data_IF_289798560776
#
_entry.id   IF_289798560776
#
_cell.length_a   1.000
_cell.length_b   1.000
_cell.length_c   1.000
_cell.angle_alpha   90.00
_cell.angle_beta   90.00
_cell.angle_gamma   90.00
#
_symmetry.space_group_name_H-M   'P 1'
#
loop_
_entity.id
_entity.type
_entity.pdbx_description
1 polymer ?
#
# COMPACT_ATOMS: atom_id res chain seq x y z
N UNK A 1 -4.54 7.76 26.66
CA UNK A 1 -4.53 6.45 25.17
C UNK A 1 -3.25 5.59 24.79
N UNK A 2 -2.26 6.54 24.62
CA UNK A 2 -1.10 5.92 23.98
C UNK A 2 -0.59 4.97 25.06
N UNK A 3 -0.50 5.32 26.39
CA UNK A 3 0.11 4.34 27.34
C UNK A 3 -0.43 3.09 27.39
N UNK A 4 -1.56 3.20 27.37
CA UNK A 4 -2.20 1.76 27.15
C UNK A 4 -1.86 0.73 26.36
N UNK A 5 -1.88 1.34 25.00
CA UNK A 5 -1.77 0.63 23.54
C UNK A 5 -0.51 0.06 24.16
N UNK A 6 0.47 1.14 24.40
CA UNK A 6 2.17 0.28 24.25
C UNK A 6 2.46 -0.28 25.23
N UNK A 7 1.61 -0.49 26.25
CA UNK A 7 2.12 -1.19 27.31
C UNK A 7 1.62 -2.88 27.05
N UNK A 8 0.20 -3.00 26.31
CA UNK A 8 -0.23 -4.27 25.88
C UNK A 8 0.34 -4.94 24.69
N UNK A 9 1.08 -3.55 23.25
CA UNK A 9 1.73 -3.98 22.33
C UNK A 9 3.00 -4.66 22.55
N UNK A 10 3.81 -3.69 23.79
CA UNK A 10 5.52 -4.81 24.54
C UNK A 10 4.88 -6.11 25.11
N UNK A 11 3.57 -5.93 25.61
CA UNK A 11 3.49 -7.23 26.32
C UNK A 11 3.36 -8.69 25.18
N UNK A 12 2.13 -8.20 24.11
CA UNK A 12 1.90 -9.16 23.13
C UNK A 12 3.31 -9.81 22.50
N UNK A 13 4.51 -7.95 22.16
CA UNK A 13 5.48 -8.46 21.83
C UNK A 13 6.65 -9.48 22.57
N UNK A 14 6.63 -9.64 23.57
CA UNK A 14 7.42 -10.57 24.41
C UNK A 14 7.01 -11.77 24.57
N UNK A 15 5.38 -12.10 24.06
CA UNK A 15 4.67 -13.44 24.09
C UNK A 15 4.40 -14.36 22.87
N UNK A 16 4.78 -13.71 21.40
CA UNK A 16 4.51 -13.93 20.13
C UNK A 16 5.66 -14.92 19.81
N UNK A 17 5.53 -16.81 19.84
CA UNK A 17 6.23 -17.28 19.58
C UNK A 17 5.86 -17.51 18.23
N UNK A 18 5.96 -16.39 17.20
CA UNK A 18 6.23 -16.25 15.68
C UNK A 18 4.48 -16.14 15.00
N UNK A 19 3.30 -16.41 15.51
CA UNK A 19 2.62 -16.10 15.34
C UNK A 19 1.60 -14.62 16.08
N UNK A 20 1.19 -13.73 15.09
CA UNK A 20 0.23 -12.57 15.77
C UNK A 20 -0.75 -13.15 16.24
N UNK A 21 -1.70 -12.16 17.83
CA UNK A 21 -2.26 -12.16 18.68
C UNK A 21 -3.79 -12.32 17.59
N UNK A 22 -5.10 -13.02 17.27
CA UNK A 22 -6.01 -12.22 16.94
C UNK A 22 -6.43 -11.00 17.66
N UNK A 23 -7.63 -10.49 16.77
CA UNK A 23 -8.22 -9.22 17.44
C UNK A 23 -9.23 -9.64 18.75
N UNK A 24 -9.70 -10.85 19.05
CA UNK A 24 -10.70 -11.64 19.74
C UNK A 24 -9.88 -11.71 20.80
N UNK A 25 -8.22 -12.09 20.76
CA UNK A 25 -7.47 -12.14 22.36
C UNK A 25 -6.59 -10.44 22.64
N UNK A 26 -6.53 -9.58 21.79
CA UNK A 26 -6.33 -8.17 21.59
C UNK A 26 -7.05 -8.01 22.66
N UNK A 27 -8.93 -7.62 22.02
CA UNK A 27 -9.66 -6.73 22.74
C UNK A 27 -10.11 -7.93 24.31
N UNK A 28 -9.96 -8.44 24.39
CA UNK A 28 -9.53 -9.27 25.61
C UNK A 28 -8.49 -8.46 26.81
N UNK A 29 -7.30 -8.78 26.18
CA UNK A 29 -6.47 -8.17 26.74
C UNK A 29 -6.86 -6.82 27.05
N UNK A 30 -6.88 -5.92 26.25
CA UNK A 30 -7.43 -4.47 26.68
C UNK A 30 -8.52 -4.33 27.56
N UNK A 31 -9.19 -5.29 27.50
CA UNK A 31 -10.95 -5.15 28.59
C UNK A 31 -9.96 -5.37 29.91
N UNK A 32 -8.93 -6.28 29.86
CA UNK A 32 -8.35 -7.24 31.05
C UNK A 32 -7.62 -5.78 31.97
N UNK A 33 -6.85 -5.21 31.14
CA UNK A 33 -6.19 -4.19 30.97
C UNK A 33 -6.54 -3.44 31.89
N UNK A 34 -7.74 -2.64 31.44
CA UNK A 34 -8.50 -1.51 31.39
C UNK A 34 -10.30 -1.77 31.56
N UNK A 35 -11.27 -2.17 32.60
CA UNK A 35 -12.45 -2.71 32.34
C UNK A 35 -13.30 -1.55 31.82
N UNK A 36 -13.00 -0.58 32.62
CA UNK A 36 -13.87 0.88 32.06
C UNK A 36 -13.60 1.93 30.96
N UNK A 37 -13.09 1.14 29.84
CA UNK A 37 -12.94 1.61 28.47
C UNK A 37 -14.80 0.81 27.66
N UNK A 38 -15.23 2.37 27.00
CA UNK A 38 -16.46 2.12 26.03
C UNK A 38 -15.94 1.03 25.11
N UNK A 39 -17.09 0.38 24.20
CA UNK A 39 -16.55 -1.00 23.35
C UNK A 39 -15.85 -0.16 21.82
N UNK A 40 -15.83 1.41 21.91
CA UNK A 40 -15.44 2.14 20.94
C UNK A 40 -14.15 2.33 21.02
N UNK A 41 -14.04 2.97 22.50
CA UNK A 41 -12.36 2.91 22.74
C UNK A 41 -11.77 1.70 22.95
N UNK A 42 -12.09 0.27 23.15
CA UNK A 42 -11.72 -0.87 22.76
C UNK A 42 -11.53 -1.11 21.75
N UNK A 43 -12.30 -0.75 20.59
CA UNK A 43 -12.31 -0.90 19.07
C UNK A 43 -10.61 -0.59 18.67
N UNK A 44 -11.36 1.00 18.66
CA UNK A 44 -9.62 1.68 18.64
C UNK A 44 -8.43 1.34 18.99
N UNK A 45 -8.19 0.69 20.18
CA UNK A 45 -6.84 0.11 21.18
C UNK A 45 -6.62 -0.93 20.55
N UNK A 46 -7.50 -2.31 20.19
CA UNK A 46 -7.61 -3.27 19.35
C UNK A 46 -6.84 -3.03 17.92
N UNK A 47 -7.65 -2.01 17.19
CA UNK A 47 -6.92 -1.57 15.89
C UNK A 47 -5.54 -0.63 16.16
N UNK A 48 -5.26 0.19 16.79
CA UNK A 48 -3.92 0.39 17.36
C UNK A 48 -3.11 -0.97 17.85
N UNK A 49 -3.65 -1.56 18.65
CA UNK A 49 -2.34 -2.94 18.89
C UNK A 49 -2.27 -3.97 17.45
N UNK A 50 -3.48 -4.01 17.48
CA UNK A 50 -3.13 -5.11 15.74
C UNK A 50 -2.34 -4.70 15.00
N UNK A 51 -2.72 -2.87 14.53
CA UNK A 51 -1.55 -2.57 13.16
C UNK A 51 -0.46 -2.61 13.82
N UNK A 52 -0.17 -2.17 15.31
CA UNK A 52 1.77 -2.72 15.89
C UNK A 52 1.81 -4.21 15.45
N UNK A 53 1.43 -5.20 15.96
CA UNK A 53 1.63 -6.95 15.59
C UNK A 53 1.34 -7.33 14.49
N UNK A 54 0.67 -6.95 13.10
CA UNK A 54 0.23 -7.18 12.15
C UNK A 54 0.26 -6.69 11.08
N UNK A 55 0.03 -5.14 10.68
CA UNK A 55 0.05 -4.11 9.98
C UNK A 55 1.32 -3.57 9.62
N UNK A 56 1.69 -2.18 9.21
CA UNK A 56 2.55 -1.21 9.26
C UNK A 56 2.59 -0.59 10.22
N UNK A 57 2.48 -0.46 11.29
CA UNK A 57 2.45 0.19 12.39
C UNK A 57 2.02 0.94 12.73
N UNK A 58 2.88 2.67 12.79
CA UNK A 58 2.08 3.76 13.08
C UNK A 58 1.94 4.41 11.27
N UNK A 59 2.04 3.60 10.90
CA UNK A 59 1.61 4.30 9.24
C UNK A 59 0.83 3.72 8.90
N UNK A 60 0.49 2.39 8.99
CA UNK A 60 -0.97 1.95 8.89
C UNK A 60 -2.12 2.75 8.36
N UNK A 61 -2.44 3.58 9.51
CA UNK A 61 -3.31 4.67 9.04
C UNK A 61 -3.35 5.86 7.38
N UNK A 62 -1.96 5.98 7.46
CA UNK A 62 -2.11 6.98 6.22
C UNK A 62 -2.06 6.04 5.28
N UNK A 63 -1.44 4.56 4.94
CA UNK A 63 -1.69 3.74 4.15
C UNK A 63 -3.32 3.51 3.89
N UNK A 64 -3.75 3.63 4.50
CA UNK A 64 -5.85 3.59 4.48
C UNK A 64 -6.22 4.70 4.20
N UNK A 65 -5.61 6.12 4.49
CA UNK A 65 -6.45 7.35 4.32
C UNK A 65 -6.55 7.40 3.12
N UNK A 66 -7.75 7.87 2.66
CA UNK A 66 -8.55 8.25 1.22
C UNK A 66 -7.34 9.53 1.18
N UNK A 67 -7.33 9.38 -0.38
CA UNK A 67 -6.64 10.54 -1.23
C UNK A 67 -5.08 10.30 -0.75
N UNK A 68 -4.31 9.96 0.13
CA UNK A 68 -2.93 9.36 0.07
C UNK A 68 -2.75 8.30 -1.11
N UNK A 69 -2.12 9.19 -1.67
CA UNK A 69 -0.94 8.18 -3.29
C UNK A 69 0.04 7.92 -2.39
N UNK A 70 1.16 8.15 -1.84
CA UNK A 70 2.34 7.91 -1.48
C UNK A 70 2.32 8.15 0.22
N UNK A 71 3.01 7.22 0.52
CA UNK A 71 3.83 7.42 2.24
C UNK A 71 5.08 7.50 2.23
N UNK A 72 5.80 8.29 2.70
CA UNK A 72 7.26 7.88 2.43
C UNK A 72 8.02 8.93 3.97
N UNK A 73 8.89 7.67 4.52
CA UNK A 73 10.01 7.42 5.86
C UNK A 73 10.87 8.15 5.27
N UNK A 74 11.31 8.73 5.38
CA UNK A 74 12.93 9.34 4.85
C UNK A 74 14.10 9.68 5.97
N UNK A 75 14.04 8.73 6.97
CA UNK A 75 14.86 8.16 8.36
C UNK A 75 13.93 8.69 9.30
N UNK A 76 14.54 9.16 10.61
CA UNK A 76 13.84 9.71 11.58
C UNK A 76 13.64 11.18 11.55
N UNK A 77 12.44 10.77 11.88
CA UNK A 77 11.44 11.83 11.70
C UNK A 77 9.96 12.13 11.09
N UNK A 78 9.48 13.37 10.98
CA UNK A 78 7.91 13.01 10.29
C UNK A 78 7.81 12.23 8.92
N UNK A 79 6.92 11.31 9.32
CA UNK A 79 6.48 10.65 7.70
C UNK A 79 5.98 12.00 6.94
N UNK A 80 6.27 11.60 5.73
CA UNK A 80 5.22 12.45 4.64
C UNK A 80 4.19 11.36 3.81
N UNK A 81 3.72 11.95 3.07
CA UNK A 81 2.47 11.77 2.34
C UNK A 81 2.18 12.52 0.88
N UNK A 82 2.00 11.90 -0.02
CA UNK A 82 1.19 12.66 -0.83
C UNK A 82 -0.07 12.94 -1.31
N UNK A 83 -0.86 13.24 -1.69
CA UNK A 83 -2.14 13.43 -1.80
C UNK A 83 -2.06 14.96 -3.00
N UNK A 84 -2.62 14.23 -4.11
CA UNK A 84 -2.99 15.13 -5.39
C UNK A 84 -1.86 15.80 -5.90
N UNK A 85 -0.66 14.90 -5.94
CA UNK A 85 0.59 15.38 -6.13
C UNK A 85 0.97 16.51 -5.40
N UNK A 86 0.87 16.19 -4.13
CA UNK A 86 1.59 17.62 -3.44
C UNK A 86 2.27 16.31 -2.13
N UNK A 87 2.96 16.99 -1.84
CA UNK A 87 3.98 16.44 -0.50
C UNK A 87 3.24 17.27 0.89
N UNK A 88 2.85 16.58 2.05
CA UNK A 88 2.70 16.70 2.91
C UNK A 88 3.01 16.12 4.34
N UNK A 89 3.80 17.05 5.71
CA UNK A 89 4.29 16.42 6.34
C UNK A 89 3.18 16.22 7.54
N UNK A 90 3.06 15.08 8.19
CA UNK A 90 2.09 14.53 8.90
C UNK A 90 2.74 14.50 10.42
N UNK A 91 1.42 14.08 10.91
CA UNK A 91 2.09 14.21 12.81
C UNK A 91 2.27 13.13 13.34
N UNK A 92 2.74 12.03 12.00
CA UNK A 92 3.64 10.58 12.40
C UNK A 92 4.34 10.41 12.63
N UNK A 93 5.56 10.80 13.35
CA UNK A 93 7.02 10.99 13.52
C UNK A 93 7.29 9.17 14.10
N UNK A 94 8.43 8.95 13.61
CA UNK A 94 9.20 7.43 13.42
C UNK A 94 10.40 7.84 14.13
N UNK A 95 11.07 7.07 14.94
CA UNK A 95 12.34 7.13 15.26
C UNK A 95 13.33 5.72 14.82
N UNK A 96 14.13 5.23 14.82
CA UNK A 96 15.17 5.16 14.29
C UNK A 96 14.50 3.11 14.68
N UNK A 97 14.39 3.22 15.93
CA UNK A 97 13.97 2.00 16.08
C UNK A 97 12.58 1.23 15.34
N UNK A 98 11.68 2.32 15.44
CA UNK A 98 10.35 2.05 14.69
C UNK A 98 10.26 1.79 12.90
N UNK A 99 11.39 2.68 12.42
CA UNK A 99 11.93 2.36 10.86
C UNK A 99 12.16 1.26 10.77
N UNK A 100 12.93 0.70 11.73
CA UNK A 100 14.07 -0.84 11.78
C UNK A 100 13.21 -1.58 11.55
N UNK A 101 11.85 -2.01 12.52
CA UNK A 101 10.65 -2.20 12.71
C UNK A 101 10.05 -2.66 11.79
N UNK A 102 9.56 -1.08 11.13
CA UNK A 102 8.52 -1.08 10.14
C UNK A 102 9.47 -2.29 8.81
N UNK A 103 10.78 -1.44 8.53
CA UNK A 103 11.44 -2.53 7.26
C UNK A 103 11.32 -3.90 7.52
N UNK A 104 11.59 -4.77 8.77
CA UNK A 104 11.44 -6.13 9.52
C UNK A 104 10.29 -6.41 8.59
N UNK A 105 9.02 -5.62 8.95
CA UNK A 105 7.43 -6.24 9.12
C UNK A 105 7.09 -6.26 7.01
N UNK A 106 8.04 -4.98 6.59
CA UNK A 106 7.57 -5.12 5.17
C UNK A 106 8.09 -6.61 4.22
N UNK A 107 9.67 -6.56 4.65
CA UNK A 107 10.74 -7.62 3.80
C UNK A 107 10.39 -9.08 4.07
N UNK A 108 10.22 -9.15 5.62
CA UNK A 108 10.29 -10.64 6.10
C UNK A 108 9.26 -11.47 5.41
N UNK A 109 7.80 -10.90 5.40
CA UNK A 109 6.95 -11.71 4.69
C UNK A 109 6.91 -11.91 3.10
N UNK A 110 8.03 -11.06 2.44
CA UNK A 110 7.79 -11.37 1.25
C UNK A 110 9.24 -12.53 0.78
N UNK A 111 9.65 -12.84 1.91
CA UNK A 111 11.25 -13.58 1.59
C UNK A 111 12.81 -12.99 1.06
N UNK A 112 12.31 -11.21 1.70
CA UNK A 112 12.78 -10.56 1.27
C UNK A 112 14.07 -10.20 2.67
N UNK A 113 15.72 -9.83 2.21
CA UNK A 113 16.42 -9.38 3.27
C UNK A 113 16.75 -7.70 3.18
N UNK A 114 16.50 -6.63 3.93
CA UNK A 114 17.08 -5.77 3.98
C UNK A 114 18.01 -5.58 5.28
N UNK A 115 19.39 -5.32 4.63
CA UNK A 115 20.85 -5.35 5.38
C UNK A 115 21.83 -4.69 4.70
N UNK A 116 22.90 -4.53 5.37
CA UNK A 116 24.07 -4.11 4.96
C UNK A 116 24.37 -4.25 3.39
N UNK A 117 24.33 -5.60 3.48
CA UNK A 117 24.87 -6.10 2.03
C UNK A 117 23.16 -6.39 1.17
N UNK A 118 22.50 -6.39 1.35
CA UNK A 118 21.46 -6.21 0.46
C UNK A 118 20.56 -5.00 0.59
N UNK A 119 21.17 -3.76 0.68
CA UNK A 119 20.80 -2.15 0.86
C UNK A 119 19.42 -1.97 0.57
N UNK A 120 19.16 -2.55 -0.77
CA UNK A 120 17.87 -2.14 -1.34
C UNK A 120 16.96 -3.16 -1.66
N UNK A 121 15.59 -2.74 -1.93
CA UNK A 121 14.88 -3.70 -1.46
C UNK A 121 13.53 -3.02 -2.36
N UNK A 122 13.22 -3.99 -3.59
CA UNK A 122 11.91 -3.26 -4.18
C UNK A 122 11.22 -4.61 -4.12
N UNK A 123 10.02 -4.26 -3.64
CA UNK A 123 9.11 -5.60 -3.47
C UNK A 123 7.56 -4.62 -3.92
N UNK A 124 6.78 -5.74 -3.68
CA UNK A 124 5.36 -5.51 -3.88
C UNK A 124 4.20 -5.66 -2.15
N UNK A 125 3.58 -5.15 -1.84
CA UNK A 125 2.67 -5.78 -0.91
C UNK A 125 1.88 -6.63 -1.01
N UNK A 126 0.79 -7.11 -0.11
CA UNK A 126 -0.11 -7.88 -0.45
C UNK A 126 -1.31 -7.30 -1.01
N UNK A 127 -1.39 -5.86 -0.59
CA UNK A 127 -2.45 -5.04 -0.97
C UNK A 127 -2.11 -4.51 -2.70
N UNK A 128 -0.88 -5.15 -2.88
CA UNK A 128 -0.82 -4.79 -4.58
C UNK A 128 -0.10 -3.48 -4.42
N UNK A 129 0.21 -2.46 -3.79
CA UNK A 129 1.07 -1.42 -3.00
C UNK A 129 2.70 -1.41 -3.48
N UNK A 130 3.54 -0.81 -4.49
CA UNK A 130 4.74 -1.25 -4.41
C UNK A 130 5.57 -0.78 -3.29
N UNK A 131 6.86 -0.86 -2.79
CA UNK A 131 7.18 -0.44 -1.83
C UNK A 131 8.94 -0.83 -1.99
N UNK A 132 9.30 0.57 -1.96
CA UNK A 132 10.83 0.67 -2.06
C UNK A 132 11.73 0.82 -0.60
N UNK A 133 12.41 -0.03 -0.51
CA UNK A 133 13.38 0.22 0.79
C UNK A 133 14.93 0.21 0.58
N UNK A 134 15.30 1.59 1.14
CA UNK A 134 16.49 1.72 1.12
C UNK A 134 17.54 1.42 2.70
N UNK A 135 18.52 1.23 3.31
CA UNK A 135 18.80 0.95 4.47
C UNK A 135 20.56 1.42 4.29
N UNK A 136 21.08 1.46 5.57
CA UNK A 136 22.45 1.91 5.68
C UNK A 136 23.51 0.86 5.04
N UNK A 137 24.31 0.99 4.52
CA UNK A 137 24.97 2.12 3.92
C UNK A 137 24.46 3.39 3.25
N UNK A 138 23.93 2.95 2.06
CA UNK A 138 23.62 3.50 1.09
C UNK A 138 22.41 4.74 1.59
N UNK A 139 21.53 4.78 2.47
CA UNK A 139 20.60 5.28 2.78
C UNK A 139 21.20 6.10 4.49
N UNK A 140 22.16 7.03 4.19
CA UNK A 140 23.14 7.91 4.86
C UNK A 140 22.40 8.40 6.18
N UNK A 141 21.50 8.57 6.01
CA UNK A 141 20.51 9.83 7.34
C UNK A 141 19.85 8.56 8.44
N UNK A 142 19.77 7.41 7.73
CA UNK A 142 18.89 6.22 7.97
C UNK A 142 17.79 5.50 6.90
N UNK A 143 17.15 4.46 7.38
CA UNK A 143 16.46 3.74 6.32
C UNK A 143 15.56 4.56 6.05
N UNK A 144 15.33 4.68 4.46
CA UNK A 144 13.68 5.24 3.65
C UNK A 144 12.95 3.84 3.01
N UNK A 145 11.76 4.67 3.49
CA UNK A 145 11.14 3.67 3.00
C UNK A 145 10.01 4.56 2.20
N UNK A 146 9.84 3.95 0.72
CA UNK A 146 8.58 4.93 0.11
C UNK A 146 7.71 3.41 -0.33
N UNK A 147 6.33 3.87 -0.26
CA UNK A 147 5.04 3.34 -0.22
C UNK A 147 4.14 3.83 -1.15
N UNK A 148 4.45 3.58 -2.62
CA UNK A 148 3.49 4.03 -3.79
C UNK A 148 2.18 3.31 -3.65
N UNK A 149 0.66 3.38 -3.11
CA UNK A 149 -0.24 2.78 -2.88
C UNK A 149 -1.15 2.16 -4.25
N UNK A 150 -1.34 1.33 -4.39
CA UNK A 150 -2.47 0.76 -6.03
C UNK A 150 -3.39 1.61 -5.68
N UNK A 151 -3.51 2.38 -6.38
CA UNK A 151 -5.07 3.05 -6.70
C UNK A 151 -6.35 2.42 -6.36
N UNK A 152 -7.08 2.15 -5.32
CA UNK A 152 -8.41 1.08 -5.03
C UNK A 152 -9.30 1.46 -5.88
N UNK A 153 -9.41 2.79 -6.17
CA UNK A 153 -10.82 3.35 -7.17
C UNK A 153 -10.20 2.88 -8.84
N UNK A 154 -11.05 2.16 -9.85
CA UNK A 154 -10.91 2.57 -10.97
C UNK A 154 -11.37 3.33 -10.97
N UNK A 155 -10.88 3.59 -12.20
CA UNK A 155 -11.65 5.66 -12.78
C UNK A 155 -12.55 4.71 -14.24
N UNK A 156 -13.27 5.61 -14.49
CA UNK A 156 -14.36 4.94 -15.65
C UNK A 156 -13.67 6.47 -17.00
N UNK A 157 -14.11 5.13 -17.97
CA UNK A 157 -13.89 6.08 -18.91
C UNK A 157 -14.10 7.60 -19.59
N UNK A 158 -15.21 7.68 -19.34
CA UNK A 158 -16.10 9.44 -19.21
C UNK A 158 -15.74 10.54 -18.21
N UNK A 159 -14.60 9.76 -17.15
CA UNK A 159 -14.06 10.61 -16.24
C UNK A 159 -12.86 10.98 -17.12
N UNK A 160 -12.16 10.09 -17.59
CA UNK A 160 -10.72 10.42 -18.30
C UNK A 160 -10.67 11.23 -19.81
N UNK A 161 -11.71 11.22 -20.50
CA UNK A 161 -12.20 11.35 -21.66
C UNK A 161 -13.39 12.43 -21.90
N UNK A 162 -13.64 13.40 -22.78
CA UNK A 162 -14.94 13.86 -23.10
C UNK A 162 -15.38 12.83 -23.95
N UNK A 163 -17.19 13.10 -23.88
CA UNK A 163 -18.14 12.28 -24.12
C UNK A 163 -17.39 11.46 -25.41
N UNK A 164 -17.64 12.66 -26.67
CA UNK A 164 -17.35 12.17 -28.04
C UNK A 164 -15.86 11.06 -28.37
N UNK A 165 -14.65 12.00 -27.49
CA UNK A 165 -14.13 10.96 -27.41
C UNK A 165 -14.05 9.62 -26.54
N UNK A 166 -14.62 9.38 -25.39
CA UNK A 166 -14.69 8.31 -25.19
C UNK A 166 -15.79 6.88 -25.78
N UNK A 167 -16.35 8.06 -26.78
CA UNK A 167 -17.48 6.81 -27.75
C UNK A 167 -16.49 6.42 -28.78
N UNK A 168 -15.76 7.06 -29.39
CA UNK A 168 -14.53 6.72 -30.00
C UNK A 168 -13.56 5.86 -29.66
N UNK A 169 -12.88 5.80 -28.55
CA UNK A 169 -12.35 5.03 -27.78
C UNK A 169 -13.32 3.51 -27.60
N UNK A 170 -14.53 3.32 -27.30
CA UNK A 170 -15.25 2.50 -27.18
C UNK A 170 -15.70 1.50 -28.60
N UNK A 171 -15.50 2.51 -29.83
CA UNK A 171 -15.84 1.68 -31.00
C UNK A 171 -14.59 1.10 -31.85
N UNK A 172 -13.63 2.14 -31.23
CA UNK A 172 -12.09 1.21 -31.70
C UNK A 172 -11.93 0.15 -30.69
N UNK A 173 -11.90 -0.22 -29.20
CA UNK A 173 -11.92 -0.98 -28.42
C UNK A 173 -12.86 -2.58 -29.13
N UNK A 174 -14.22 -2.21 -29.39
CA UNK A 174 -14.97 -3.18 -29.80
C UNK A 174 -14.82 -3.93 -31.41
N UNK A 175 -14.11 -3.08 -31.61
CA UNK A 175 -13.56 -2.93 -33.48
C UNK A 175 -12.34 -3.68 -33.13
N UNK A 176 -11.60 -4.18 -32.25
CA UNK A 176 -10.28 -4.88 -31.94
C UNK A 176 -9.14 -3.79 -32.43
N UNK A 177 -9.26 -2.67 -32.70
CA UNK A 177 -8.24 -2.13 -33.40
C UNK A 177 -6.82 -1.91 -31.96
N UNK A 178 -5.49 -1.65 -33.22
CA UNK A 178 -4.32 -2.00 -32.38
C UNK A 178 -4.54 -0.07 -32.18
N UNK A 179 -4.40 0.07 -30.40
CA UNK A 179 -4.56 1.78 -29.95
C UNK A 179 -3.31 1.73 -29.11
N UNK A 180 -2.41 2.95 -29.53
CA UNK A 180 -1.08 3.00 -28.50
C UNK A 180 -1.31 4.16 -27.55
N UNK A 181 -1.50 4.26 -26.71
CA UNK A 181 -1.34 5.18 -25.62
C UNK A 181 0.02 5.56 -25.21
N UNK A 182 0.30 7.03 -25.63
CA UNK A 182 1.64 7.77 -25.17
C UNK A 182 1.42 8.99 -24.11
N UNK A 183 2.55 9.02 -24.02
CA UNK A 183 2.59 10.60 -22.80
C UNK A 183 3.57 10.79 -22.00
N UNK A 184 3.84 12.04 -21.16
CA UNK A 184 4.72 12.01 -20.05
C UNK A 184 4.85 11.16 -19.33
N UNK A 185 5.75 10.81 -18.20
CA UNK A 185 5.60 9.97 -17.32
C UNK A 185 4.82 10.79 -16.40
N UNK A 186 3.63 9.95 -15.84
CA UNK A 186 2.54 10.67 -14.72
C UNK A 186 1.85 11.33 -15.59
N UNK A 187 1.48 11.09 -16.95
CA UNK A 187 0.26 11.71 -17.32
C UNK A 187 -1.19 10.94 -17.50
N UNK A 188 -0.87 9.90 -16.69
CA UNK A 188 -2.56 9.09 -16.62
C UNK A 188 -2.48 7.98 -17.78
N UNK A 189 -1.41 7.50 -18.58
CA UNK A 189 -1.15 6.68 -19.72
C UNK A 189 -1.99 4.93 -19.13
N UNK A 190 -1.48 4.57 -17.67
CA UNK A 190 -1.69 3.53 -17.47
C UNK A 190 -3.31 3.69 -16.45
N UNK A 191 -4.19 4.78 -16.52
CA UNK A 191 -5.06 5.15 -15.97
C UNK A 191 -6.20 5.12 -17.26
N UNK A 192 -5.89 5.57 -18.46
CA UNK A 192 -6.87 5.74 -19.53
C UNK A 192 -6.44 4.29 -20.25
N UNK A 193 -5.69 3.46 -20.11
CA UNK A 193 -5.10 1.93 -20.41
C UNK A 193 -6.30 0.97 -19.52
N UNK A 194 -6.45 0.92 -18.27
CA UNK A 194 -7.37 0.52 -17.42
C UNK A 194 -8.47 0.73 -17.68
N UNK A 195 -9.03 2.50 -17.79
CA UNK A 195 -10.28 2.82 -18.63
C UNK A 195 -10.78 1.55 -20.07
N UNK A 196 -10.07 1.44 -20.78
CA UNK A 196 -10.21 0.96 -22.27
C UNK A 196 -10.12 -0.61 -21.81
N UNK A 197 -9.76 -0.90 -20.74
CA UNK A 197 -10.01 -2.45 -20.49
C UNK A 197 -10.99 -2.98 -20.17
N UNK A 198 -11.46 -1.84 -19.61
CA UNK A 198 -13.15 -2.09 -19.16
C UNK A 198 -14.28 -2.06 -19.83
N UNK A 199 -14.16 -2.06 -21.17
CA UNK A 199 -14.87 -1.75 -22.33
C UNK A 199 -14.31 -2.73 -23.15
N UNK A 200 -13.58 -3.84 -22.73
CA UNK A 200 -13.59 -4.94 -23.61
C UNK A 200 -14.56 -5.86 -23.59
N UNK A 201 -15.08 -6.61 -24.57
CA UNK A 201 -15.71 -7.61 -24.88
C UNK A 201 -15.52 -8.90 -23.90
N UNK A 202 -16.74 -9.09 -22.85
CA UNK A 202 -16.57 -10.08 -21.70
C UNK A 202 -15.71 -11.91 -22.58
N UNK A 203 -16.05 -12.15 -23.86
CA UNK A 203 -15.49 -13.35 -23.98
C UNK A 203 -14.60 -13.49 -25.00
N UNK A 204 -13.14 -12.06 -24.33
CA UNK A 204 -11.98 -12.23 -24.77
C UNK A 204 -11.13 -12.54 -24.13
N UNK A 205 -10.01 -13.64 -24.45
CA UNK A 205 -8.84 -13.77 -23.83
C UNK A 205 -7.81 -12.40 -23.61
N UNK A 206 -7.73 -12.09 -22.45
CA UNK A 206 -6.51 -10.91 -22.81
C UNK A 206 -4.98 -11.81 -22.14
N UNK A 207 -3.83 -11.09 -22.40
CA UNK A 207 -2.61 -11.18 -22.07
C UNK A 207 -1.81 -10.20 -21.87
N UNK A 208 -1.40 -9.63 -20.04
CA UNK A 208 -1.06 -8.12 -19.83
C UNK A 208 0.99 -8.64 -19.74
N UNK A 209 0.92 -7.92 -20.33
CA UNK A 209 3.09 -8.21 -19.49
C UNK A 209 3.39 -6.54 -19.57
N UNK A 210 3.95 -6.68 -18.36
CA UNK A 210 3.98 -5.47 -17.47
C UNK A 210 5.35 -5.64 -16.79
N UNK A 211 5.89 -3.97 -16.40
CA UNK A 211 7.67 -4.48 -15.63
C UNK A 211 6.76 -4.26 -14.44
N UNK A 212 5.75 -3.64 -14.02
CA UNK A 212 5.02 -3.79 -12.75
C UNK A 212 3.82 -4.18 -13.12
N UNK A 213 2.83 -5.15 -12.41
CA UNK A 213 1.50 -5.44 -13.03
C UNK A 213 0.20 -4.45 -12.32
N UNK A 214 0.33 -3.06 -13.32
CA UNK A 214 -1.06 -1.96 -12.90
C UNK A 214 -2.16 -2.03 -13.29
N UNK A 215 -2.38 -3.22 -14.21
CA UNK A 215 -3.99 -3.34 -15.13
C UNK A 215 -4.57 -4.23 -14.26
N UNK A 216 -5.82 -3.81 -14.23
CA UNK A 216 -7.22 -3.96 -13.38
C UNK A 216 -8.12 -4.74 -14.79
N UNK A 217 -8.48 -5.57 -15.39
CA UNK A 217 -9.15 -5.77 -16.37
C UNK A 217 -10.49 -6.57 -15.73
N UNK A 218 -11.72 -6.09 -15.81
CA UNK A 218 -12.56 -6.78 -15.41
C UNK A 218 -13.34 -8.15 -16.42
N UNK A 219 -12.68 -8.59 -17.19
CA UNK A 219 -13.08 -9.88 -17.54
C UNK A 219 -11.96 -10.84 -16.84
N UNK A 220 -13.12 -12.29 -16.74
CA UNK A 220 -12.83 -13.24 -16.15
C UNK A 220 -11.55 -14.17 -16.73
N UNK A 221 -10.89 -13.78 -18.32
CA UNK A 221 -10.30 -14.79 -18.58
C UNK A 221 -8.76 -13.85 -18.81
N UNK A 222 -7.90 -13.49 -17.68
CA UNK A 222 -6.69 -12.67 -18.10
C UNK A 222 -5.69 -13.40 -17.64
N UNK A 223 -4.59 -13.37 -18.17
CA UNK A 223 -2.91 -13.98 -18.18
C UNK A 223 -2.27 -12.85 -17.93
N UNK A 224 -1.90 -12.61 -16.67
CA UNK A 224 -1.11 -11.52 -15.99
C UNK A 224 0.29 -11.81 -15.63
N UNK A 225 1.38 -11.10 -16.94
CA UNK A 225 3.10 -11.85 -16.86
C UNK A 225 3.35 -10.35 -16.40
N UNK A 226 4.48 -10.74 -15.20
CA UNK A 226 5.71 -9.21 -15.01
C UNK A 226 6.67 -9.62 -15.93
N UNK A 227 7.60 -8.66 -16.79
CA UNK A 227 8.18 -8.16 -17.36
C UNK A 227 9.70 -8.91 -16.46
N UNK A 228 10.60 -9.57 -16.59
CA UNK A 228 12.00 -9.90 -15.82
C UNK A 228 13.24 -9.30 -16.62
#
# INVERSE_FOLDING_TARGET
MSGLSDAIHRRLALEADGAAPGAAAIAELVRRSDPLLSEVEVARTVDAVAARLVGFGPIDGLLRAAGVTDVLVNGPGPVWVERDGQLEATDVVLDREEIDLLVQRIVAPLGRRADPVHALVDARLPDGSRVHVAVPPIAVDGPYVAVRRFAARPIELDAVAGADVAELLRDLVRRRANVVVSGATGSGKTTLLNALGRELPAAVRVVTVEEAAELRLATDHVVRLEAR
#
